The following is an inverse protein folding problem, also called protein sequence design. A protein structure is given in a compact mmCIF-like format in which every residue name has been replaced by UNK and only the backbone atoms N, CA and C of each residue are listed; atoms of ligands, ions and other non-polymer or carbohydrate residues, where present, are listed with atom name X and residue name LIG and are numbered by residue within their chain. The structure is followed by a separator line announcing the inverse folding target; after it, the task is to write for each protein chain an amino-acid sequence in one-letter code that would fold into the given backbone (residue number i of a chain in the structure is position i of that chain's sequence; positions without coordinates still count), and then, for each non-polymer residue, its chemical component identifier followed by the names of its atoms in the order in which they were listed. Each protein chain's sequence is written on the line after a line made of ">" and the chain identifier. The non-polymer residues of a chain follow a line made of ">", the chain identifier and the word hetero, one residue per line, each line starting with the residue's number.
data_IF_561475426725
#
_entry.id   IF_561475426725
#
_cell.length_a   1.000
_cell.length_b   1.000
_cell.length_c   1.000
_cell.angle_alpha   90.00
_cell.angle_beta   90.00
_cell.angle_gamma   90.00
#
_symmetry.space_group_name_H-M   'P 1'
#
loop_
_entity.id
_entity.type
_entity.pdbx_description
1 polymer ?
#
# COMPACT_ATOMS: atom_id res chain seq x y z
N UNK A 1 0.50 -4.74 -38.38
CA UNK A 1 0.28 -5.39 -37.24
C UNK A 1 0.58 -6.25 -36.48
N UNK A 2 1.49 -6.73 -35.54
CA UNK A 2 1.39 -8.19 -34.68
C UNK A 2 0.40 -8.50 -34.60
N UNK A 3 -0.52 -9.87 -34.71
CA UNK A 3 -1.48 -10.36 -34.22
C UNK A 3 -0.78 -11.43 -33.72
N UNK A 4 -1.56 -11.76 -32.88
CA UNK A 4 -0.96 -12.50 -31.82
C UNK A 4 -0.61 -13.70 -32.14
N UNK A 5 0.54 -14.84 -32.27
CA UNK A 5 0.58 -16.29 -33.15
C UNK A 5 0.92 -16.95 -32.18
N UNK A 6 1.84 -16.42 -31.20
CA UNK A 6 2.49 -17.10 -30.18
C UNK A 6 2.69 -16.73 -28.51
N UNK A 7 2.23 -17.80 -27.71
CA UNK A 7 2.47 -16.82 -26.39
C UNK A 7 3.04 -17.95 -25.25
N UNK A 8 4.30 -17.43 -24.48
CA UNK A 8 4.77 -18.31 -23.53
C UNK A 8 4.01 -17.88 -22.23
N UNK A 9 3.43 -18.97 -21.69
CA UNK A 9 2.80 -19.11 -20.25
C UNK A 9 3.35 -19.67 -19.60
N UNK A 10 3.95 -18.83 -17.93
CA UNK A 10 4.67 -19.53 -17.53
C UNK A 10 4.42 -18.42 -15.57
N UNK A 11 3.47 -19.10 -15.23
CA UNK A 11 2.94 -18.81 -14.43
C UNK A 11 2.85 -19.77 -12.68
N UNK A 12 3.18 -18.66 -11.34
CA UNK A 12 2.73 -18.91 -10.14
C UNK A 12 1.58 -19.14 -9.41
N UNK A 13 1.18 -18.18 -9.43
CA UNK A 13 -0.59 -17.67 -9.24
C UNK A 13 -1.45 -18.02 -10.95
N UNK A 14 -1.98 -19.10 -10.86
CA UNK A 14 -3.18 -19.76 -12.33
C UNK A 14 -4.32 -19.15 -11.77
N UNK A 15 -4.61 -17.73 -11.40
CA UNK A 15 -6.11 -17.36 -11.14
C UNK A 15 -6.22 -16.70 -12.09
N UNK A 16 -7.56 -17.47 -12.85
CA UNK A 16 -8.19 -16.98 -14.26
C UNK A 16 -7.23 -17.34 -15.15
N UNK A 17 -6.39 -18.28 -15.08
CA UNK A 17 -5.41 -18.49 -16.39
C UNK A 17 -5.76 -19.46 -17.51
N UNK A 18 -6.54 -20.51 -16.73
CA UNK A 18 -7.91 -21.61 -17.76
C UNK A 18 -8.42 -21.03 -19.01
N UNK A 19 -8.91 -19.66 -18.51
CA UNK A 19 -10.06 -19.15 -18.88
C UNK A 19 -9.51 -18.44 -20.14
N UNK A 20 -8.40 -17.50 -20.16
CA UNK A 20 -7.83 -16.83 -20.56
C UNK A 20 -6.94 -18.05 -21.82
N UNK A 21 -6.00 -18.55 -21.18
CA UNK A 21 -5.54 -19.88 -22.39
C UNK A 21 -6.60 -20.34 -23.01
N UNK A 22 -7.95 -20.82 -22.63
CA UNK A 22 -8.76 -21.06 -23.71
C UNK A 22 -9.41 -19.74 -25.05
N UNK A 23 -9.31 -19.05 -24.45
CA UNK A 23 -9.37 -17.62 -25.27
C UNK A 23 -8.45 -17.67 -26.46
N UNK A 24 -7.60 -17.36 -26.05
CA UNK A 24 -6.04 -17.67 -26.65
C UNK A 24 -5.95 -18.95 -27.95
N UNK A 25 -6.09 -19.97 -27.07
CA UNK A 25 -6.32 -21.19 -28.24
C UNK A 25 -7.51 -21.07 -28.94
N UNK A 26 -8.77 -20.68 -28.90
CA UNK A 26 -10.01 -20.10 -29.43
C UNK A 26 -9.18 -19.92 -30.64
N UNK A 27 -8.60 -18.61 -30.41
CA UNK A 27 -8.08 -17.71 -31.60
C UNK A 27 -7.01 -18.27 -32.36
N UNK A 28 -6.40 -19.41 -32.33
CA UNK A 28 -5.23 -20.21 -33.14
C UNK A 28 -4.06 -20.05 -32.56
N UNK A 29 -3.63 -19.38 -31.19
CA UNK A 29 -2.65 -18.87 -30.34
C UNK A 29 -1.87 -20.29 -30.01
N UNK A 30 -0.23 -20.47 -30.70
CA UNK A 30 0.54 -21.58 -29.77
C UNK A 30 0.85 -21.20 -28.47
N UNK A 31 0.44 -22.45 -27.61
CA UNK A 31 0.44 -21.77 -26.27
C UNK A 31 2.04 -22.87 -25.74
N UNK A 32 3.15 -22.13 -25.65
CA UNK A 32 4.27 -22.75 -25.31
C UNK A 32 4.33 -22.65 -23.40
N UNK A 33 4.10 -23.65 -22.40
CA UNK A 33 4.27 -23.34 -21.13
C UNK A 33 5.75 -24.40 -20.49
N UNK A 34 5.43 -24.40 -19.11
CA UNK A 34 6.52 -25.27 -18.45
C UNK A 34 5.65 -25.67 -17.21
N UNK A 35 6.82 -26.85 -16.80
CA UNK A 35 6.19 -27.52 -15.55
C UNK A 35 4.49 -27.78 -15.12
N UNK A 36 4.40 -26.88 -14.01
CA UNK A 36 2.82 -27.22 -13.18
C UNK A 36 1.83 -26.49 -14.25
N UNK A 37 2.28 -25.55 -14.85
CA UNK A 37 1.21 -24.82 -15.61
C UNK A 37 1.05 -25.34 -16.99
N UNK A 38 1.98 -26.13 -17.70
CA UNK A 38 1.75 -26.99 -18.96
C UNK A 38 0.56 -27.81 -18.63
N UNK A 39 1.35 -28.68 -17.37
CA UNK A 39 0.29 -29.53 -16.58
C UNK A 39 -1.23 -29.14 -16.69
N UNK A 40 -1.40 -28.27 -15.81
CA UNK A 40 -2.84 -27.36 -15.52
C UNK A 40 -3.77 -27.48 -17.11
N UNK A 41 -3.06 -26.45 -17.77
CA UNK A 41 -3.36 -26.45 -19.23
C UNK A 41 -4.10 -27.46 -20.06
N UNK A 42 -3.10 -28.91 -19.94
CA UNK A 42 -3.40 -29.54 -21.06
C UNK A 42 -4.87 -30.96 -19.62
N UNK A 43 -4.68 -30.76 -18.41
CA UNK A 43 -5.70 -31.34 -18.03
C UNK A 43 -7.12 -30.44 -17.91
N UNK A 44 -7.06 -29.57 -18.69
CA UNK A 44 -8.28 -28.56 -18.55
C UNK A 44 -8.44 -28.70 -20.39
N UNK A 45 -7.53 -29.37 -21.23
CA UNK A 45 -7.79 -29.76 -22.58
C UNK A 45 -7.34 -28.78 -23.57
N UNK A 46 -6.80 -27.41 -23.03
CA UNK A 46 -6.10 -26.58 -23.93
C UNK A 46 -4.72 -26.94 -24.86
N UNK A 47 -4.66 -27.12 -25.81
CA UNK A 47 -3.26 -27.65 -26.15
C UNK A 47 -2.21 -26.68 -26.36
N UNK A 48 -0.86 -27.43 -25.20
CA UNK A 48 -0.14 -26.41 -24.95
C UNK A 48 1.66 -27.85 -25.82
N UNK A 49 2.27 -26.87 -26.08
CA UNK A 49 3.52 -27.51 -26.27
C UNK A 49 4.43 -27.07 -25.25
N UNK A 50 4.96 -28.14 -24.82
CA UNK A 50 6.08 -28.05 -23.75
C UNK A 50 7.33 -27.34 -24.12
N UNK A 51 8.13 -26.11 -23.02
CA UNK A 51 9.43 -25.71 -23.77
C UNK A 51 10.16 -26.61 -24.14
N UNK A 52 10.99 -28.29 -23.95
CA UNK A 52 11.62 -28.54 -23.91
C UNK A 52 11.44 -29.34 -25.04
N UNK A 53 10.07 -29.65 -25.32
CA UNK A 53 10.08 -30.25 -26.87
C UNK A 53 10.10 -28.94 -27.86
N UNK A 54 9.20 -27.87 -27.87
CA UNK A 54 10.13 -26.74 -28.43
C UNK A 54 11.38 -25.88 -28.82
N UNK A 55 11.91 -26.20 -27.38
CA UNK A 55 13.53 -25.92 -28.21
C UNK A 55 14.52 -26.99 -27.96
N UNK A 56 14.15 -28.22 -28.17
CA UNK A 56 14.85 -29.92 -28.18
C UNK A 56 15.68 -29.99 -26.94
N UNK A 57 15.82 -29.21 -25.73
CA UNK A 57 16.50 -29.16 -24.73
C UNK A 57 15.93 -29.74 -23.12
N UNK A 58 16.24 -30.23 -22.48
CA UNK A 58 15.68 -30.74 -21.75
C UNK A 58 15.65 -30.12 -20.12
N UNK A 59 14.90 -29.98 -19.22
CA UNK A 59 14.84 -29.37 -18.38
C UNK A 59 15.82 -29.90 -17.24
N UNK A 60 16.64 -29.30 -16.43
CA UNK A 60 17.71 -29.49 -15.80
C UNK A 60 18.00 -28.53 -14.44
N UNK A 61 18.50 -29.60 -13.71
CA UNK A 61 19.29 -29.14 -12.40
C UNK A 61 17.92 -28.89 -11.22
N UNK A 62 16.74 -29.66 -11.34
CA UNK A 62 15.63 -29.47 -10.89
C UNK A 62 14.71 -28.35 -10.94
N UNK A 63 14.43 -28.12 -12.08
CA UNK A 63 13.69 -27.36 -13.29
C UNK A 63 14.37 -25.84 -12.98
N UNK A 64 15.61 -25.26 -12.28
CA UNK A 64 16.51 -24.15 -12.41
C UNK A 64 16.76 -23.62 -13.73
N UNK A 65 16.95 -24.45 -14.91
CA UNK A 65 17.40 -24.22 -16.28
C UNK A 65 16.10 -25.06 -16.79
N UNK A 66 14.92 -23.71 -17.88
CA UNK A 66 13.98 -24.50 -18.22
C UNK A 66 13.59 -23.45 -19.41
N UNK A 67 13.79 -22.34 -19.43
CA UNK A 67 13.25 -21.15 -20.13
C UNK A 67 14.41 -20.14 -20.84
N UNK A 68 15.47 -20.62 -20.57
CA UNK A 68 16.66 -19.63 -20.32
C UNK A 68 17.66 -20.15 -21.50
N UNK A 69 16.74 -20.18 -22.64
CA UNK A 69 17.67 -20.73 -24.10
C UNK A 69 17.28 -19.57 -25.08
N UNK A 70 17.83 -19.58 -26.28
CA UNK A 70 18.06 -18.92 -27.53
C UNK A 70 17.34 -18.84 -28.31
N UNK A 71 16.28 -20.01 -28.33
CA UNK A 71 15.33 -19.72 -29.04
C UNK A 71 13.87 -19.06 -28.32
N UNK A 72 13.84 -19.57 -26.97
CA UNK A 72 12.87 -18.74 -26.04
C UNK A 72 13.21 -17.24 -26.38
N UNK A 73 14.68 -16.51 -25.92
CA UNK A 73 14.60 -15.49 -25.87
C UNK A 73 15.11 -14.45 -26.92
N UNK A 74 15.50 -14.89 -28.06
CA UNK A 74 15.62 -14.76 -29.41
C UNK A 74 13.92 -14.93 -29.81
N UNK A 75 13.19 -15.57 -29.62
CA UNK A 75 11.87 -15.30 -30.09
C UNK A 75 11.29 -14.65 -29.85
N UNK A 76 11.73 -13.80 -28.34
CA UNK A 76 10.65 -12.69 -27.59
C UNK A 76 11.86 -11.26 -27.94
N UNK A 77 12.66 -11.52 -28.15
CA UNK A 77 14.17 -10.12 -28.18
C UNK A 77 13.59 -9.71 -29.31
N UNK A 78 13.32 -10.67 -30.77
CA UNK A 78 13.95 -10.07 -31.77
C UNK A 78 12.61 -9.02 -32.67
N UNK A 79 13.56 -8.76 -33.18
CA UNK A 79 12.63 -6.98 -33.40
C UNK A 79 12.06 -7.38 -34.96
N UNK A 80 11.05 -7.51 -35.05
CA UNK A 80 10.31 -7.75 -36.14
C UNK A 80 10.39 -6.85 -37.33
N UNK A 81 10.64 -7.19 -38.68
CA UNK A 81 11.31 -6.50 -39.91
C UNK A 81 12.77 -6.56 -39.60
N UNK A 82 13.43 -6.08 -38.53
CA UNK A 82 14.82 -6.55 -38.91
C UNK A 82 15.72 -7.08 -38.69
N UNK A 83 15.06 -8.41 -37.58
CA UNK A 83 15.99 -9.57 -37.37
C UNK A 83 15.79 -10.78 -37.65
N UNK A 84 14.63 -10.45 -39.00
CA UNK A 84 13.71 -11.75 -39.32
C UNK A 84 14.44 -12.81 -39.98
N UNK A 85 15.65 -12.45 -40.42
CA UNK A 85 16.58 -12.90 -41.41
C UNK A 85 17.42 -13.92 -40.23
N UNK A 86 18.26 -13.06 -39.53
CA UNK A 86 18.75 -13.96 -38.31
C UNK A 86 17.98 -15.25 -37.65
N UNK A 87 16.86 -14.72 -37.42
CA UNK A 87 15.82 -15.82 -36.56
C UNK A 87 15.37 -16.90 -37.76
N UNK A 88 15.06 -16.59 -38.82
CA UNK A 88 15.32 -17.86 -39.86
C UNK A 88 16.41 -18.83 -40.04
N UNK A 89 17.66 -18.04 -39.59
CA UNK A 89 18.58 -18.73 -40.06
C UNK A 89 18.78 -19.33 -39.08
N UNK A 90 18.47 -19.36 -37.75
CA UNK A 90 18.65 -20.10 -36.37
C UNK A 90 17.85 -20.45 -35.75
N UNK A 91 16.26 -20.86 -37.06
CA UNK A 91 14.87 -21.72 -36.21
C UNK A 91 14.14 -21.33 -35.18
N UNK A 92 14.70 -19.23 -35.08
CA UNK A 92 13.85 -18.61 -33.99
C UNK A 92 12.48 -18.41 -34.63
N UNK A 93 11.43 -18.93 -34.25
CA UNK A 93 10.14 -18.43 -34.07
C UNK A 93 9.76 -17.55 -33.09
N UNK A 94 8.82 -16.05 -34.25
CA UNK A 94 8.54 -15.30 -33.26
C UNK A 94 7.80 -15.67 -31.88
N UNK A 95 7.79 -15.17 -30.63
CA UNK A 95 6.83 -14.93 -29.25
C UNK A 95 6.38 -13.83 -28.97
N UNK A 96 5.06 -13.52 -29.22
CA UNK A 96 3.85 -12.26 -29.26
C UNK A 96 3.23 -12.03 -27.90
N UNK A 97 3.88 -13.10 -26.77
CA UNK A 97 2.59 -12.60 -25.67
C UNK A 97 3.55 -13.50 -24.82
N UNK A 98 3.90 -12.71 -23.79
CA UNK A 98 4.66 -13.96 -22.45
C UNK A 98 3.53 -13.11 -20.90
N UNK A 99 3.12 -14.30 -20.95
CA UNK A 99 2.79 -14.05 -19.35
C UNK A 99 3.37 -15.06 -18.31
N UNK A 100 3.91 -13.96 -17.85
CA UNK A 100 4.89 -14.56 -16.76
C UNK A 100 4.53 -13.71 -15.39
N UNK A 101 3.99 -14.59 -14.47
CA UNK A 101 4.36 -14.14 -12.52
C UNK A 101 5.48 -15.09 -12.30
N UNK A 102 6.21 -14.19 -10.86
CA UNK A 102 7.05 -14.59 -10.41
C UNK A 102 6.80 -15.67 -9.16
N UNK A 103 7.88 -16.94 -8.30
CA UNK A 103 7.40 -17.02 -7.49
C UNK A 103 7.55 -15.96 -6.45
N UNK A 104 6.32 -16.33 -5.19
CA UNK A 104 6.00 -15.45 -3.91
C UNK A 104 6.85 -15.40 -3.27
N UNK A 105 7.71 -14.53 -3.15
CA UNK A 105 9.35 -14.20 -2.67
C UNK A 105 8.82 -13.47 -1.43
N UNK A 106 8.07 -12.55 -1.31
CA UNK A 106 7.73 -12.05 -0.35
C UNK A 106 6.83 -12.60 0.60
N UNK A 107 6.01 -13.42 0.08
CA UNK A 107 5.11 -13.95 1.15
C UNK A 107 5.78 -15.16 1.54
N UNK A 108 6.80 -15.84 0.70
CA UNK A 108 7.60 -17.45 1.04
C UNK A 108 8.45 -16.35 2.85
N UNK A 109 8.92 -15.61 2.55
CA UNK A 109 9.86 -14.85 3.92
C UNK A 109 8.97 -14.39 5.22
N UNK A 110 7.39 -14.53 4.88
CA UNK A 110 6.79 -13.68 5.55
C UNK A 110 6.78 -14.93 6.59
N UNK A 111 6.79 -16.34 6.45
CA UNK A 111 6.18 -17.33 6.76
C UNK A 111 7.51 -17.63 8.05
N UNK A 112 7.28 -17.38 9.49
CA UNK A 112 8.29 -17.48 10.62
C UNK A 112 9.38 -18.66 10.54
N UNK A 113 8.45 -19.71 9.90
CA UNK A 113 8.94 -20.90 9.62
C UNK A 113 10.09 -20.80 8.49
N UNK A 114 10.09 -20.08 7.53
CA UNK A 114 10.94 -19.88 6.78
C UNK A 114 12.91 -19.53 6.93
N UNK A 115 13.62 -20.26 6.70
CA UNK A 115 14.68 -20.46 6.60
C UNK A 115 15.60 -19.70 5.42
N UNK A 116 16.63 -19.29 5.71
CA UNK A 116 17.87 -18.82 4.61
C UNK A 116 17.81 -19.70 3.09
N UNK A 117 18.00 -20.99 3.32
CA UNK A 117 18.00 -21.48 2.04
C UNK A 117 16.74 -22.18 1.53
N UNK A 118 15.50 -22.15 1.89
CA UNK A 118 14.41 -22.18 1.62
C UNK A 118 13.77 -20.40 0.65
N UNK A 119 14.22 -19.46 1.23
CA UNK A 119 14.38 -18.10 0.68
C UNK A 119 15.07 -17.83 -0.35
N UNK A 120 16.13 -18.51 -0.34
CA UNK A 120 17.08 -18.40 -1.94
C UNK A 120 16.47 -19.33 -2.89
N UNK A 121 16.17 -20.22 -2.59
CA UNK A 121 15.58 -21.33 -3.38
C UNK A 121 14.29 -20.92 -3.95
N UNK A 122 13.42 -20.26 -3.17
CA UNK A 122 12.99 -19.62 -3.69
C UNK A 122 13.11 -18.04 -4.94
N UNK A 123 13.89 -17.88 -5.19
CA UNK A 123 14.18 -16.42 -6.00
C UNK A 123 14.22 -17.27 -7.44
N UNK A 124 13.42 -16.60 -8.04
CA UNK A 124 12.85 -16.92 -9.63
C UNK A 124 13.85 -16.16 -10.52
N UNK A 125 14.60 -17.02 -11.37
CA UNK A 125 15.57 -16.82 -12.26
C UNK A 125 15.13 -15.92 -13.68
N UNK A 126 14.65 -17.35 -14.11
CA UNK A 126 13.49 -17.11 -15.03
C UNK A 126 12.85 -16.50 -15.64
N UNK A 127 11.67 -16.48 -14.36
CA UNK A 127 10.47 -15.10 -15.12
C UNK A 127 10.79 -13.57 -15.52
N UNK A 128 11.88 -13.36 -14.32
CA UNK A 128 12.15 -12.09 -14.38
C UNK A 128 12.98 -11.94 -15.82
N UNK A 129 13.52 -12.97 -16.33
CA UNK A 129 14.47 -12.47 -17.35
C UNK A 129 13.49 -12.44 -18.27
N UNK A 130 12.42 -13.11 -18.82
CA UNK A 130 11.70 -13.38 -19.24
C UNK A 130 10.62 -12.02 -19.56
N UNK A 131 10.71 -11.42 -18.71
CA UNK A 131 9.82 -10.36 -18.47
C UNK A 131 10.49 -9.37 -18.41
N UNK A 132 11.64 -9.17 -18.74
CA UNK A 132 12.35 -8.04 -19.01
C UNK A 132 12.76 -8.21 -20.62
N UNK A 133 13.02 -8.79 -20.97
CA UNK A 133 13.02 -9.66 -22.43
C UNK A 133 11.57 -8.84 -23.07
N UNK A 134 10.52 -9.19 -22.88
CA UNK A 134 9.35 -9.04 -23.32
C UNK A 134 9.38 -7.59 -23.56
N UNK A 135 9.53 -7.18 -22.21
CA UNK A 135 9.33 -5.43 -21.64
C UNK A 135 9.72 -4.43 -22.82
N UNK A 136 11.21 -5.04 -22.95
CA UNK A 136 12.21 -4.62 -23.51
C UNK A 136 11.33 -4.33 -25.26
N UNK A 137 10.86 -5.60 -25.81
CA UNK A 137 10.60 -5.04 -26.70
C UNK A 137 9.35 -5.14 -26.51
N UNK A 138 8.50 -4.30 -26.12
CA UNK A 138 6.79 -3.91 -26.10
C UNK A 138 6.28 -3.36 -27.62
N UNK A 139 7.51 -2.86 -28.58
CA UNK A 139 6.68 -2.56 -30.02
C UNK A 139 6.41 -4.12 -30.49
N UNK A 140 7.06 -5.43 -30.14
CA UNK A 140 6.22 -6.10 -30.79
C UNK A 140 5.50 -7.41 -30.13
N UNK A 141 6.09 -6.87 -28.83
CA UNK A 141 5.03 -8.05 -27.97
C UNK A 141 4.84 -7.78 -26.73
N UNK A 142 3.43 -8.18 -26.03
CA UNK A 142 2.91 -7.97 -25.59
C UNK A 142 3.08 -9.08 -24.00
N UNK A 143 3.62 -8.07 -23.00
CA UNK A 143 3.96 -8.90 -21.73
C UNK A 143 2.89 -8.92 -20.84
N UNK A 144 2.55 -9.55 -19.46
CA UNK A 144 1.59 -9.85 -18.33
C UNK A 144 2.31 -10.09 -17.15
N UNK A 145 2.00 -9.62 -16.16
CA UNK A 145 2.75 -9.94 -14.85
C UNK A 145 1.56 -10.65 -13.65
N UNK A 146 0.14 -9.64 -14.65
CA UNK A 146 -1.17 -9.69 -13.53
C UNK A 146 -2.27 -10.59 -14.55
N UNK A 147 -3.10 -11.60 -13.06
CA UNK A 147 -4.06 -11.88 -13.93
C UNK A 147 -5.33 -10.92 -14.00
N UNK A 148 -5.29 -10.00 -13.22
CA UNK A 148 -6.25 -9.05 -13.52
C UNK A 148 -6.16 -7.94 -14.99
N UNK A 149 -4.84 -8.49 -15.86
CA UNK A 149 -4.86 -7.80 -16.68
C UNK A 149 -5.64 -8.58 -17.72
N UNK A 150 -6.04 -10.12 -17.49
CA UNK A 150 -6.36 -11.15 -18.87
C UNK A 150 -7.89 -10.75 -19.62
N UNK A 151 -8.90 -9.67 -19.11
CA UNK A 151 -10.01 -9.58 -19.87
C UNK A 151 -9.92 -8.21 -20.46
N UNK A 152 -9.01 -7.60 -19.92
CA UNK A 152 -8.90 -6.15 -20.92
C UNK A 152 -7.84 -6.93 -22.35
N UNK A 153 -6.71 -7.84 -22.28
CA UNK A 153 -5.91 -8.19 -23.16
C UNK A 153 -6.91 -9.57 -23.85
N UNK A 154 -7.74 -9.87 -23.37
CA UNK A 154 -8.80 -10.92 -24.55
C UNK A 154 -9.49 -10.35 -25.23
N UNK A 155 -9.80 -9.03 -24.79
CA UNK A 155 -10.72 -8.31 -25.05
C UNK A 155 -10.34 -7.64 -26.81
N UNK A 156 -9.49 -7.39 -26.13
CA UNK A 156 -8.51 -6.44 -27.38
C UNK A 156 -7.99 -7.74 -28.52
N UNK A 157 -7.57 -8.48 -28.38
CA UNK A 157 -7.46 -9.60 -29.19
C UNK A 157 -8.44 -10.39 -30.16
N UNK A 158 -9.69 -10.64 -29.25
CA UNK A 158 -11.07 -10.83 -29.65
C UNK A 158 -11.57 -9.83 -30.62
N UNK A 159 -11.24 -8.40 -30.52
CA UNK A 159 -11.95 -7.38 -31.06
C UNK A 159 -11.01 -7.03 -32.61
N UNK A 160 -9.63 -7.00 -31.88
CA UNK A 160 -8.76 -6.02 -33.24
C UNK A 160 -7.84 -7.48 -33.73
N UNK A 161 -7.83 -8.99 -32.99
CA UNK A 161 -6.64 -10.13 -33.28
C UNK A 161 -5.23 -9.46 -32.67
N UNK A 162 -4.93 -8.15 -32.13
CA UNK A 162 -3.94 -7.64 -31.52
C UNK A 162 -4.38 -6.95 -30.49
N UNK A 163 -3.18 -6.66 -29.53
CA UNK A 163 -2.87 -5.60 -28.26
C UNK A 163 -2.37 -4.52 -28.98
N UNK A 164 -2.89 -3.36 -28.33
CA UNK A 164 -2.88 -1.72 -28.67
C UNK A 164 -1.38 -1.57 -28.30
N UNK A 165 -0.20 -0.69 -29.11
CA UNK A 165 0.94 -0.53 -28.63
C UNK A 165 0.67 0.35 -27.74
N UNK A 166 -0.53 1.17 -27.27
CA UNK A 166 -0.52 2.56 -25.73
C UNK A 166 -0.55 0.90 -24.33
N UNK A 167 -1.47 -0.04 -24.78
CA UNK A 167 -1.66 -1.31 -24.04
C UNK A 167 -0.33 -2.03 -23.64
N UNK A 168 0.43 -2.49 -24.76
CA UNK A 168 1.82 -3.03 -24.57
C UNK A 168 2.67 -2.35 -23.59
N UNK A 169 2.88 -0.85 -24.16
CA UNK A 169 3.98 0.18 -23.61
C UNK A 169 3.71 -0.08 -22.13
N UNK A 170 2.13 0.23 -21.58
CA UNK A 170 1.57 0.21 -20.10
C UNK A 170 1.34 -0.77 -19.55
N UNK A 171 1.49 -1.95 -19.70
CA UNK A 171 2.21 -3.82 -19.92
C UNK A 171 3.52 -3.60 -19.70
N UNK A 172 4.64 -3.15 -20.14
CA UNK A 172 6.18 -3.02 -20.56
C UNK A 172 6.04 -1.99 -18.65
N UNK A 173 5.47 -1.08 -18.68
CA UNK A 173 5.95 -0.02 -17.74
C UNK A 173 5.87 -1.58 -16.27
N UNK A 174 4.80 -1.82 -16.24
CA UNK A 174 4.10 -2.87 -15.44
C UNK A 174 4.81 -4.25 -15.13
N UNK A 175 5.48 -4.41 -16.11
CA UNK A 175 6.51 -5.57 -15.79
C UNK A 175 7.56 -5.36 -15.32
N UNK A 176 8.50 -3.69 -15.50
CA UNK A 176 9.93 -3.05 -15.14
C UNK A 176 8.79 -2.82 -13.85
N UNK A 177 8.17 -2.53 -13.37
CA UNK A 177 7.57 -2.34 -12.16
C UNK A 177 7.77 -3.60 -10.93
N UNK A 178 7.09 -4.63 -11.51
CA UNK A 178 6.62 -5.34 -10.98
C UNK A 178 8.46 -5.99 -10.75
N UNK A 179 9.51 -6.41 -11.62
CA UNK A 179 10.56 -6.83 -11.14
C UNK A 179 11.20 -6.50 -10.77
N UNK A 180 11.46 -4.53 -10.59
CA UNK A 180 12.05 -3.88 -9.63
C UNK A 180 11.85 -4.25 -8.14
N UNK A 181 9.92 -4.43 -8.00
CA UNK A 181 9.68 -4.57 -6.96
C UNK A 181 10.42 -5.98 -5.94
N UNK A 182 10.18 -6.71 -6.52
CA UNK A 182 10.77 -8.43 -6.90
C UNK A 182 12.55 -8.01 -6.21
N UNK A 183 13.00 -7.84 -7.28
CA UNK A 183 14.71 -7.54 -6.81
C UNK A 183 15.05 -6.27 -4.91
N UNK A 184 13.81 -5.86 -5.36
CA UNK A 184 13.76 -5.07 -4.30
C UNK A 184 13.76 -5.50 -3.09
N UNK A 185 12.60 -6.81 -2.91
CA UNK A 185 11.99 -7.57 -1.58
C UNK A 185 13.15 -8.38 -1.35
N UNK A 186 14.10 -9.08 -2.63
CA UNK A 186 15.02 -9.97 -2.25
C UNK A 186 16.25 -9.14 -1.53
N UNK A 187 16.63 -7.93 -2.03
CA UNK A 187 17.87 -6.94 -1.78
C UNK A 187 17.53 -6.88 -0.19
N UNK A 188 16.45 -5.99 0.38
CA UNK A 188 16.19 -5.79 1.28
C UNK A 188 16.16 -6.97 2.53
N UNK A 189 15.78 -8.19 2.26
CA UNK A 189 16.08 -9.70 3.07
C UNK A 189 17.27 -10.09 3.14
N UNK A 190 17.89 -10.16 1.83
CA UNK A 190 19.39 -10.78 1.96
C UNK A 190 20.04 -9.53 2.51
N UNK A 191 20.19 -8.51 2.47
CA UNK A 191 20.92 -7.40 2.77
C UNK A 191 21.01 -6.53 4.44
N UNK A 192 19.72 -7.43 4.97
CA UNK A 192 19.54 -7.20 6.38
C UNK A 192 20.37 -8.37 6.96
N UNK A 193 20.61 -9.79 6.53
CA UNK A 193 21.24 -10.67 7.13
C UNK A 193 22.84 -10.79 6.53
N UNK A 194 23.74 -9.85 5.84
CA UNK A 194 25.12 -9.48 5.72
C UNK A 194 26.27 -10.58 6.62
N UNK A 195 25.61 -10.31 7.70
CA UNK A 195 26.87 -10.41 9.04
C UNK A 195 26.56 -11.21 10.05
N UNK A 196 25.24 -11.71 10.13
CA UNK A 196 25.08 -13.02 10.87
C UNK A 196 23.83 -13.63 10.08
N UNK A 197 23.40 -14.85 10.91
CA UNK A 197 22.47 -15.42 10.40
C UNK A 197 20.38 -14.89 11.03
N UNK A 198 21.46 -14.40 12.08
CA UNK A 198 20.39 -13.19 12.85
C UNK A 198 20.02 -11.97 11.79
N UNK A 199 18.86 -11.42 11.21
CA UNK A 199 18.29 -10.15 10.80
C UNK A 199 19.09 -9.14 11.68
N UNK A 200 19.32 -8.75 11.05
CA UNK A 200 19.35 -7.07 11.38
C UNK A 200 18.47 -5.96 11.21
N UNK A 201 18.56 -5.04 12.08
CA UNK A 201 16.71 -4.45 12.09
C UNK A 201 17.06 -3.65 10.72
N UNK A 202 17.86 -3.64 10.30
CA UNK A 202 18.10 -2.51 8.69
C UNK A 202 18.54 -3.55 7.81
N UNK A 203 18.30 -3.32 6.36
CA UNK A 203 19.70 -3.63 5.24
C UNK A 203 20.27 -3.40 4.84
N UNK A 204 21.46 -3.10 3.98
CA UNK A 204 22.54 -2.49 3.91
C UNK A 204 22.15 -1.54 2.72
N UNK A 205 20.85 -1.68 2.00
CA UNK A 205 20.55 -1.17 1.18
C UNK A 205 19.01 -1.39 1.08
N UNK A 206 18.22 0.41 1.36
CA UNK A 206 16.55 0.12 1.54
C UNK A 206 16.07 0.14 0.16
N UNK A 207 15.20 -0.78 -0.61
CA UNK A 207 14.58 -0.29 -1.57
C UNK A 207 13.04 -0.32 -1.13
N UNK A 208 12.45 0.82 -1.58
CA UNK A 208 10.75 1.46 -1.15
C UNK A 208 10.52 1.67 -2.58
N UNK A 209 9.85 0.43 -3.00
CA UNK A 209 8.51 0.82 -3.86
C UNK A 209 6.88 1.25 -3.56
N UNK A 210 6.78 2.09 -3.93
CA UNK A 210 5.22 2.78 -3.64
C UNK A 210 4.24 3.09 -4.61
N UNK A 211 2.93 2.79 -5.01
CA UNK A 211 2.03 2.64 -5.89
C UNK A 211 1.40 4.43 -5.85
N UNK A 212 1.60 4.49 -6.77
CA UNK A 212 0.86 5.92 -7.27
C UNK A 212 -1.30 5.69 -6.89
N UNK A 213 -1.09 6.37 -6.17
CA UNK A 213 -2.89 6.40 -5.36
C UNK A 213 -3.53 7.82 -6.01
N UNK A 214 -3.30 8.56 -6.01
CA UNK A 214 -3.83 9.85 -6.49
C UNK A 214 -2.73 10.51 -6.97
N UNK A 215 -2.94 11.76 -8.22
CA UNK A 215 -2.08 12.45 -8.51
C UNK A 215 -3.10 13.92 -7.79
N UNK A 216 -2.00 14.91 -7.09
CA UNK A 216 -2.76 16.10 -6.75
C UNK A 216 -2.71 17.36 -7.40
N UNK A 217 -3.54 18.36 -7.25
CA UNK A 217 -3.80 19.42 -7.98
C UNK A 217 -2.43 19.95 -7.44
N UNK A 218 -2.01 20.55 -5.55
CA UNK A 218 -0.84 21.03 -5.22
C UNK A 218 -0.51 20.12 -3.98
N UNK A 219 0.78 20.67 -3.98
CA UNK A 219 1.33 20.28 -2.35
C UNK A 219 0.62 20.80 -1.19
N UNK A 220 1.64 20.99 -0.14
CA UNK A 220 1.36 21.94 0.83
C UNK A 220 0.94 23.37 0.42
N UNK A 221 2.09 24.01 -0.28
CA UNK A 221 1.94 25.32 -0.81
C UNK A 221 1.47 25.11 -2.89
N UNK A 222 0.74 26.12 -3.22
CA UNK A 222 0.04 26.14 -4.09
C UNK A 222 0.89 25.73 -5.82
N UNK A 223 2.40 26.21 -5.56
CA UNK A 223 3.24 25.70 -6.32
C UNK A 223 3.72 24.70 -6.60
N UNK A 224 3.69 23.73 -5.69
CA UNK A 224 4.27 22.62 -5.34
C UNK A 224 3.29 21.53 -6.28
N UNK A 225 4.26 20.59 -6.81
CA UNK A 225 3.30 19.19 -8.06
C UNK A 225 2.98 18.27 -6.44
N UNK A 226 2.54 17.65 -6.55
CA UNK A 226 1.87 16.15 -5.77
C UNK A 226 1.41 15.03 -6.01
N UNK A 227 2.00 14.24 -5.13
CA UNK A 227 1.17 12.86 -5.36
C UNK A 227 1.06 12.06 -3.95
N UNK A 228 0.17 11.48 -4.05
CA UNK A 228 -0.05 10.62 -3.00
C UNK A 228 -0.02 8.86 -3.38
N UNK A 229 1.36 8.57 -3.11
CA UNK A 229 1.92 7.00 -2.96
C UNK A 229 1.36 5.97 -1.68
N UNK A 230 1.08 5.12 -2.20
CA UNK A 230 0.77 4.11 -0.59
C UNK A 230 1.80 2.64 -1.10
N UNK A 231 1.93 1.67 -0.06
CA UNK A 231 2.46 0.66 -0.12
C UNK A 231 1.98 -0.56 -1.09
N UNK A 232 2.20 -2.04 -1.46
CA UNK A 232 1.69 -2.27 -1.50
C UNK A 232 1.69 -3.98 -1.66
N UNK A 233 0.74 -4.72 -1.37
CA UNK A 233 0.14 -5.68 -0.27
C UNK A 233 -0.77 -5.29 0.49
N UNK A 234 -1.47 -6.04 1.62
CA UNK A 234 -2.42 -6.31 2.50
C UNK A 234 -2.12 -4.99 3.50
N UNK A 235 -2.55 -3.25 3.40
CA UNK A 235 -2.28 -2.65 4.70
C UNK A 235 -3.27 -2.71 5.62
N UNK A 236 -2.63 -2.01 6.65
CA UNK A 236 -3.98 -2.26 7.95
C UNK A 236 -4.45 -0.73 7.57
N UNK A 237 -5.70 -0.81 8.40
CA UNK A 237 -6.58 0.24 8.11
C UNK A 237 -6.24 1.49 8.12
N UNK A 238 -6.18 2.48 7.27
CA UNK A 238 -5.64 3.59 7.40
C UNK A 238 -5.75 4.89 6.41
N UNK A 239 -5.74 6.28 6.07
CA UNK A 239 -5.87 7.17 5.29
C UNK A 239 -5.58 6.23 4.02
N UNK A 240 -4.96 5.52 3.67
CA UNK A 240 -4.39 4.70 2.71
C UNK A 240 -4.93 3.99 1.88
N UNK A 241 -6.35 3.13 2.87
CA UNK A 241 -7.33 1.98 2.44
C UNK A 241 -8.57 2.79 2.75
N UNK A 242 -9.02 4.01 3.09
CA UNK A 242 -10.02 4.38 3.18
C UNK A 242 -10.69 4.78 2.25
N UNK A 243 -11.87 4.26 2.02
CA UNK A 243 -13.17 5.02 1.20
C UNK A 243 -13.99 6.27 1.40
N UNK A 244 -13.36 6.76 0.16
CA UNK A 244 -14.65 8.48 0.34
C UNK A 244 -15.72 8.33 -0.52
N UNK A 245 -16.69 8.32 0.82
CA UNK A 245 -17.95 8.60 0.64
C UNK A 245 -17.88 9.53 -0.17
N UNK A 246 -17.77 10.96 0.05
CA UNK A 246 -18.42 12.09 -0.30
C UNK A 246 -17.07 13.18 -0.39
N UNK A 247 -17.46 14.17 -1.15
CA UNK A 247 -16.67 15.51 -1.09
C UNK A 247 -15.51 15.58 -2.08
N UNK A 248 -14.87 16.66 -2.74
CA UNK A 248 -13.61 16.76 -3.37
C UNK A 248 -12.73 16.05 -3.06
N UNK A 249 -11.71 15.51 -4.05
CA UNK A 249 -10.23 14.81 -3.54
C UNK A 249 -9.80 15.35 -2.45
N UNK A 250 -9.37 14.37 -1.45
CA UNK A 250 -8.64 15.03 -0.80
C UNK A 250 -7.25 15.72 -1.23
N UNK A 251 -6.69 16.80 -0.51
CA UNK A 251 -5.93 17.33 -0.76
C UNK A 251 -4.17 16.71 0.20
N UNK A 252 -3.35 17.15 0.14
CA UNK A 252 -2.27 17.18 0.69
C UNK A 252 -2.14 17.28 2.01
N UNK A 253 -2.72 18.15 2.19
CA UNK A 253 -2.45 18.92 4.20
C UNK A 253 -4.02 17.64 4.35
N UNK A 254 -5.20 17.21 3.57
CA UNK A 254 -6.36 16.65 3.84
C UNK A 254 -5.83 15.35 4.45
N UNK A 255 -4.82 14.94 3.57
CA UNK A 255 -3.96 13.45 3.88
C UNK A 255 -3.09 13.53 5.21
N UNK A 256 -2.26 14.31 5.48
CA UNK A 256 -1.35 14.43 6.21
C UNK A 256 -2.39 14.63 8.04
N UNK A 257 -2.82 15.62 7.45
CA UNK A 257 -3.92 15.88 8.57
C UNK A 257 -4.89 14.49 9.09
N UNK A 258 -5.42 13.83 8.27
CA UNK A 258 -6.72 12.96 8.80
C UNK A 258 -6.06 11.49 9.34
N UNK A 259 -4.48 11.63 8.34
CA UNK A 259 -3.72 10.45 9.06
C UNK A 259 -3.24 10.72 10.83
N UNK A 260 -2.49 11.77 10.86
CA UNK A 260 -2.76 11.97 12.56
C UNK A 260 -3.95 11.76 12.86
N UNK A 261 -5.24 12.33 12.74
CA UNK A 261 -5.95 12.37 13.60
C UNK A 261 -6.51 10.36 13.61
N UNK A 262 -6.19 9.83 12.56
CA UNK A 262 -6.62 9.04 12.42
C UNK A 262 -5.94 7.65 13.37
N UNK A 263 -4.84 7.91 12.93
CA UNK A 263 -3.53 6.63 14.15
C UNK A 263 -3.51 7.83 15.47
N UNK A 264 -4.23 8.65 16.06
CA UNK A 264 -4.27 9.56 17.44
C UNK A 264 -5.48 8.43 17.70
N UNK A 265 -6.55 8.74 17.15
CA UNK A 265 -7.90 8.18 17.76
C UNK A 265 -8.00 6.14 17.98
N UNK A 266 -6.99 5.65 17.20
CA UNK A 266 -7.03 4.32 16.93
C UNK A 266 -6.43 3.80 18.49
N UNK A 267 -6.11 4.61 19.24
CA UNK A 267 -4.67 4.45 20.20
C UNK A 267 -5.93 4.30 22.05
N UNK A 268 -7.12 4.70 21.50
CA UNK A 268 -8.70 4.80 22.20
C UNK A 268 -9.34 3.61 22.33
N UNK A 269 -9.18 2.41 23.00
CA UNK A 269 -9.85 1.14 23.10
C UNK A 269 -11.02 1.21 24.08
N UNK A 270 -11.38 1.93 24.73
CA UNK A 270 -12.03 1.61 25.46
C UNK A 270 -13.51 2.29 25.96
N UNK A 271 -13.72 2.78 24.86
CA UNK A 271 -14.74 3.78 24.92
C UNK A 271 -15.35 4.77 23.62
N UNK A 272 -16.47 5.18 23.42
CA UNK A 272 -16.14 6.13 22.17
C UNK A 272 -15.66 6.95 22.49
N UNK A 273 -14.41 7.29 21.13
CA UNK A 273 -13.45 8.29 21.56
C UNK A 273 -13.33 9.44 19.97
N UNK A 274 -13.05 10.82 20.19
CA UNK A 274 -13.19 12.01 19.10
C UNK A 274 -11.85 12.52 19.12
N UNK A 275 -11.17 12.31 18.33
CA UNK A 275 -9.69 13.20 17.95
C UNK A 275 -10.29 14.45 17.18
N UNK A 276 -9.80 15.44 16.87
CA UNK A 276 -9.99 16.87 16.29
C UNK A 276 -8.61 17.29 16.61
N UNK A 277 -7.92 17.30 14.77
CA UNK A 277 -6.50 17.78 14.62
C UNK A 277 -6.85 18.88 13.60
N UNK A 278 -5.98 19.64 14.16
CA UNK A 278 -5.40 20.81 13.24
C UNK A 278 -3.88 20.87 12.64
N UNK A 279 -3.34 20.99 11.38
CA UNK A 279 -1.74 21.01 11.02
C UNK A 279 -1.27 20.26 11.39
N UNK A 280 -2.03 18.87 11.52
CA UNK A 280 -0.92 17.41 11.92
C UNK A 280 -0.93 17.57 13.51
N UNK A 281 -1.68 18.47 14.40
CA UNK A 281 -1.56 18.08 15.97
C UNK A 281 -3.02 18.03 16.61
N UNK A 282 -3.18 17.08 17.46
CA UNK A 282 -4.59 17.16 18.06
C UNK A 282 -4.67 18.39 18.74
N UNK A 283 -5.93 19.12 18.54
CA UNK A 283 -6.44 20.27 19.08
C UNK A 283 -7.32 19.86 20.46
N UNK A 284 -8.03 18.75 20.20
CA UNK A 284 -9.20 18.57 21.18
C UNK A 284 -9.25 17.04 20.84
N UNK A 285 -8.92 15.98 22.15
CA UNK A 285 -9.23 14.80 22.34
C UNK A 285 -9.95 14.21 23.23
N UNK A 286 -11.23 13.20 23.21
CA UNK A 286 -11.64 12.59 24.43
C UNK A 286 -12.59 11.53 24.24
N UNK A 287 -12.68 11.08 25.24
CA UNK A 287 -13.57 10.19 25.38
C UNK A 287 -14.98 10.50 26.01
N UNK A 288 -16.17 9.48 25.78
CA UNK A 288 -17.53 9.67 25.74
C UNK A 288 -18.40 8.70 26.17
N UNK A 289 -19.36 8.94 26.89
CA UNK A 289 -20.51 7.54 26.40
C UNK A 289 -20.61 7.28 25.60
N UNK A 290 -21.05 8.29 24.38
CA UNK A 290 -21.29 8.36 22.97
C UNK A 290 -20.46 9.36 22.09
N UNK A 291 -20.40 8.89 20.56
CA UNK A 291 -19.96 9.74 19.80
C UNK A 291 -20.14 11.52 19.72
N UNK A 292 -21.06 11.59 19.99
CA UNK A 292 -21.71 12.67 20.40
C UNK A 292 -20.96 13.55 21.66
N UNK A 293 -21.24 13.63 22.73
CA UNK A 293 -20.30 13.44 23.88
C UNK A 293 -19.45 13.28 23.52
N UNK A 294 -18.56 12.43 23.29
CA UNK A 294 -16.43 12.43 23.00
C UNK A 294 -16.35 13.46 22.00
N UNK A 295 -17.05 13.70 21.03
CA UNK A 295 -17.12 15.16 20.39
C UNK A 295 -17.42 16.32 20.67
N UNK A 296 -18.22 16.84 21.74
CA UNK A 296 -18.47 17.83 22.59
C UNK A 296 -17.45 17.91 23.07
N UNK A 297 -17.11 17.03 23.89
CA UNK A 297 -15.89 17.48 24.88
C UNK A 297 -14.61 17.65 24.20
N UNK A 298 -14.34 16.88 22.88
CA UNK A 298 -13.22 17.21 22.31
C UNK A 298 -13.09 18.91 21.68
N UNK A 299 -14.02 19.16 21.31
CA UNK A 299 -14.35 20.20 20.64
C UNK A 299 -14.22 21.55 21.75
N UNK A 300 -14.38 20.58 22.73
CA UNK A 300 -14.67 21.96 24.12
C UNK A 300 -13.18 22.40 24.47
N UNK A 301 -12.39 21.84 24.31
CA UNK A 301 -11.04 21.83 24.23
C UNK A 301 -10.28 22.94 23.81
N UNK A 302 -10.36 23.59 22.63
CA UNK A 302 -9.67 24.37 21.70
C UNK A 302 -10.98 24.62 20.30
N UNK A 303 -12.29 25.52 20.40
CA UNK A 303 -13.25 25.44 19.50
C UNK A 303 -12.35 26.38 18.32
N UNK A 304 -11.52 27.27 18.55
CA UNK A 304 -10.70 28.23 17.84
C UNK A 304 -9.79 27.46 16.40
N UNK A 305 -9.35 26.41 17.05
CA UNK A 305 -8.47 25.95 16.81
C UNK A 305 -9.44 24.86 15.66
N UNK A 306 -10.35 24.18 16.41
CA UNK A 306 -11.12 22.93 15.33
C UNK A 306 -11.90 23.43 14.26
N UNK A 307 -11.96 24.76 14.33
CA UNK A 307 -12.66 25.49 12.85
C UNK A 307 -11.63 24.92 11.80
N UNK A 308 -12.38 24.19 10.68
CA UNK A 308 -11.40 23.86 9.61
C UNK A 308 -10.49 22.95 9.44
N UNK A 309 -10.53 21.86 10.47
CA UNK A 309 -9.98 20.84 11.18
C UNK A 309 -10.68 19.38 10.62
N UNK A 310 -10.06 18.65 11.03
CA UNK A 310 -10.25 16.81 10.44
C UNK A 310 -10.41 16.45 11.94
N UNK A 311 -11.67 15.83 11.62
CA UNK A 311 -12.24 14.85 13.03
C UNK A 311 -12.54 13.56 12.88
N UNK A 312 -11.91 12.55 13.73
CA UNK A 312 -11.49 11.13 13.48
C UNK A 312 -12.31 10.73 14.68
N UNK A 313 -12.62 9.39 14.44
CA UNK A 313 -13.73 8.46 15.17
C UNK A 313 -13.39 7.58 15.67
N UNK A 314 -13.13 6.59 16.63
CA UNK A 314 -13.11 5.17 16.49
C UNK A 314 -14.40 4.30 16.38
N UNK A 315 -15.46 4.57 16.37
CA UNK A 315 -17.14 4.14 16.22
C UNK A 315 -17.75 4.63 15.05
N UNK A 316 -18.88 4.10 14.74
CA UNK A 316 -20.05 4.45 13.67
C UNK A 316 -20.50 5.82 13.76
N UNK A 317 -20.35 6.61 12.58
CA UNK A 317 -20.90 7.81 12.87
C UNK A 317 -21.90 7.75 12.76
N UNK A 318 -23.18 8.41 13.98
CA UNK A 318 -24.33 8.46 13.30
C UNK A 318 -24.90 9.67 13.33
N UNK A 319 -26.21 9.86 12.96
CA UNK A 319 -26.94 11.15 11.81
C UNK A 319 -27.21 11.92 13.02
N UNK A 320 -27.15 11.99 14.17
CA UNK A 320 -27.10 12.77 15.41
C UNK A 320 -25.74 13.26 15.78
N UNK A 321 -24.66 12.98 15.55
CA UNK A 321 -23.25 13.30 15.72
C UNK A 321 -23.22 14.04 14.41
N UNK A 322 -23.20 13.55 13.43
CA UNK A 322 -23.03 14.05 12.41
C UNK A 322 -23.75 15.52 12.13
N UNK A 323 -24.75 15.84 12.20
CA UNK A 323 -26.13 17.09 12.47
C UNK A 323 -24.97 18.00 13.47
N UNK A 324 -24.61 17.36 14.57
CA UNK A 324 -24.09 18.41 15.32
C UNK A 324 -22.73 18.88 14.57
N UNK A 325 -21.81 18.05 14.53
CA UNK A 325 -20.65 18.69 13.68
C UNK A 325 -20.88 19.73 12.35
N UNK A 326 -21.78 19.37 11.84
CA UNK A 326 -22.25 20.28 10.39
C UNK A 326 -22.74 21.52 10.72
N UNK A 327 -23.65 21.53 11.52
CA UNK A 327 -24.01 22.82 12.32
C UNK A 327 -23.32 23.69 13.25
N UNK A 328 -22.58 22.68 14.21
CA UNK A 328 -21.47 23.39 14.69
C UNK A 328 -20.54 24.55 14.33
N UNK A 329 -19.83 23.74 12.98
CA UNK A 329 -18.75 24.41 12.64
C UNK A 329 -18.54 24.10 11.12
N UNK A 330 -17.67 24.91 10.60
CA UNK A 330 -16.66 24.29 9.11
C UNK A 330 -15.59 23.45 9.52
N UNK A 331 -16.20 22.02 8.71
CA UNK A 331 -14.52 21.01 8.92
C UNK A 331 -14.23 20.50 7.83
N UNK A 332 -13.08 20.43 7.73
CA UNK A 332 -12.64 19.51 5.95
C UNK A 332 -12.97 18.38 5.82
N UNK A 333 -12.33 17.29 6.63
CA UNK A 333 -12.70 15.71 6.73
C UNK A 333 -13.59 15.16 8.14
N UNK A 334 -14.24 14.38 7.94
CA UNK A 334 -14.42 13.56 8.77
C UNK A 334 -14.37 11.78 8.75
N UNK A 335 -13.68 11.49 9.20
CA UNK A 335 -12.96 10.10 8.64
C UNK A 335 -13.57 8.99 10.47
N UNK A 336 -14.19 7.89 9.85
CA UNK A 336 -15.19 6.91 10.74
C UNK A 336 -14.97 5.61 10.48
N UNK A 337 -14.51 4.38 11.25
CA UNK A 337 -14.56 2.91 10.90
C UNK A 337 -15.91 2.88 10.11
N UNK A 338 -16.78 3.22 10.40
CA UNK A 338 -18.40 3.10 9.60
C UNK A 338 -19.29 4.36 9.64
N UNK A 339 -20.01 4.53 8.98
CA UNK A 339 -21.07 5.98 8.47
C UNK A 339 -22.17 4.95 8.17
N UNK A 340 -23.18 5.64 9.06
CA UNK A 340 -24.64 5.36 9.17
C UNK A 340 -25.03 6.27 7.50
N UNK A 341 -25.81 5.45 7.20
CA UNK A 341 -26.83 5.96 5.79
C UNK A 341 -27.58 7.60 5.95
N UNK A 342 -28.20 7.48 7.74
CA UNK A 342 -28.66 9.39 7.95
C UNK A 342 -27.31 10.40 7.93
N UNK A 343 -25.94 10.06 8.74
CA UNK A 343 -25.26 10.42 8.71
C UNK A 343 -24.44 10.88 7.40
N UNK A 344 -24.50 10.02 6.60
CA UNK A 344 -24.13 10.47 5.20
C UNK A 344 -25.01 11.31 4.52
N UNK A 345 -26.38 11.08 4.75
CA UNK A 345 -26.95 12.12 4.18
C UNK A 345 -27.42 13.69 4.98
N UNK A 346 -26.73 13.79 6.27
CA UNK A 346 -26.45 14.87 6.91
C UNK A 346 -25.52 15.26 6.31
N UNK A 347 -24.77 14.59 6.18
CA UNK A 347 -23.12 15.39 5.98
C UNK A 347 -23.09 15.78 4.25
N UNK A 348 -24.32 15.25 3.45
CA UNK A 348 -24.65 15.81 1.84
C UNK A 348 -24.62 16.82 2.16
N UNK A 349 -25.44 17.63 2.78
CA UNK A 349 -25.88 18.82 2.74
C UNK A 349 -24.48 20.08 2.72
N UNK A 350 -23.85 19.56 3.03
CA UNK A 350 -22.54 20.11 3.04
C UNK A 350 -21.19 19.86 2.15
N UNK A 351 -21.52 19.79 0.84
CA UNK A 351 -21.22 19.52 -0.23
C UNK A 351 -19.03 19.59 -0.45
N UNK A 352 -18.81 20.14 0.30
CA UNK A 352 -16.93 20.73 0.14
C UNK A 352 -16.51 19.99 1.67
N UNK A 353 -17.28 19.01 2.39
CA UNK A 353 -16.88 18.09 3.52
C UNK A 353 -16.26 16.71 2.85
N UNK A 354 -15.44 16.51 3.34
CA UNK A 354 -15.05 14.94 2.78
C UNK A 354 -15.60 13.98 3.96
N UNK A 355 -16.23 12.90 3.67
CA UNK A 355 -16.63 11.74 4.07
C UNK A 355 -16.15 10.52 4.38
N UNK A 356 -15.33 10.35 5.27
CA UNK A 356 -14.06 8.91 4.98
C UNK A 356 -14.81 7.58 5.43
N UNK A 357 -14.72 6.50 5.15
CA UNK A 357 -15.00 5.29 5.45
C UNK A 357 -13.43 4.49 5.63
N UNK A 358 -12.97 4.02 6.56
CA UNK A 358 -11.38 3.40 6.95
C UNK A 358 -11.81 2.02 7.01
N UNK A 359 -13.11 1.51 7.71
CA UNK A 359 -13.13 0.28 7.78
C UNK A 359 -12.13 -0.08 9.70
N UNK A 360 -12.90 -0.68 10.33
CA UNK A 360 -12.42 -1.24 11.88
C UNK A 360 -11.30 -1.53 11.73
N UNK A 361 -10.19 -1.46 12.65
CA UNK A 361 -8.63 -2.14 12.90
C UNK A 361 -8.89 -2.65 13.90
N UNK A 362 -7.98 -3.66 14.01
CA UNK A 362 -7.92 -4.90 15.53
C UNK A 362 -6.82 -4.17 16.51
N UNK A 363 -6.70 -5.24 17.31
CA UNK A 363 -6.10 -4.67 18.72
C UNK A 363 -4.60 -4.95 18.15
N UNK A 364 -3.97 -5.88 17.28
CA UNK A 364 -2.90 -6.37 16.94
C UNK A 364 -1.59 -4.72 16.78
N UNK A 365 -0.71 -4.75 16.97
CA UNK A 365 0.21 -3.79 16.72
C UNK A 365 0.53 -4.47 15.51
N UNK A 366 0.47 -3.90 14.38
CA UNK A 366 1.76 -3.82 13.40
C UNK A 366 3.01 -3.32 13.12
N UNK A 367 3.55 -4.55 13.09
CA UNK A 367 5.51 -3.87 12.99
C UNK A 367 5.02 -3.27 11.59
N UNK A 368 5.97 -1.69 11.28
CA UNK A 368 5.91 -0.78 10.49
C UNK A 368 7.03 -0.38 10.59
N UNK A 369 7.83 0.50 9.55
CA UNK A 369 8.61 1.34 9.82
C UNK A 369 8.09 2.57 9.09
N UNK A 370 8.66 3.72 10.26
CA UNK A 370 8.90 5.24 10.68
C UNK A 370 9.76 5.91 9.37
N UNK A 371 9.49 7.17 8.63
CA UNK A 371 10.31 7.49 7.95
C UNK A 371 10.14 8.86 8.16
N UNK A 372 11.31 9.51 7.65
CA UNK A 372 11.93 10.93 7.66
C UNK A 372 12.56 11.62 7.22
N UNK A 373 12.54 12.25 5.87
CA UNK A 373 13.02 12.41 4.60
C UNK A 373 13.70 13.84 5.10
N UNK A 374 15.15 13.60 5.10
CA UNK A 374 16.40 15.01 5.27
C UNK A 374 16.66 15.16 4.09
N UNK A 375 17.55 15.80 3.77
CA UNK A 375 18.25 16.66 2.81
C UNK A 375 19.44 15.54 2.07
N UNK A 376 19.26 15.41 1.19
CA UNK A 376 20.40 13.90 0.98
C UNK A 376 20.47 12.56 1.48
N UNK A 377 19.12 12.17 2.09
CA UNK A 377 18.76 11.06 2.77
C UNK A 377 17.44 10.77 3.67
N UNK A 378 17.43 9.67 4.13
CA UNK A 378 16.22 9.06 4.96
C UNK A 378 16.44 8.32 6.00
N UNK A 379 16.23 8.98 7.15
CA UNK A 379 16.21 8.09 8.59
C UNK A 379 14.69 7.41 8.66
N UNK A 380 15.43 6.34 8.95
CA UNK A 380 14.28 5.10 9.26
C UNK A 380 14.97 4.46 10.53
N UNK A 381 13.18 4.63 11.35
CA UNK A 381 13.24 3.91 12.52
C UNK A 381 12.14 2.93 12.61
N UNK A 382 11.91 1.93 13.30
CA UNK A 382 10.76 1.18 13.93
C UNK A 382 10.01 2.03 14.40
N UNK A 383 8.44 2.37 14.00
CA UNK A 383 7.10 3.06 14.09
C UNK A 383 7.39 2.56 15.85
N UNK A 384 7.32 3.84 16.66
CA UNK A 384 6.64 3.84 17.93
C UNK A 384 5.51 3.28 18.17
N UNK A 385 5.42 1.79 18.64
CA UNK A 385 4.05 1.00 19.03
C UNK A 385 4.19 1.24 20.58
N UNK A 386 4.67 1.45 21.50
CA UNK A 386 4.81 0.97 22.62
C UNK A 386 4.01 2.32 23.57
N UNK A 387 3.18 2.28 24.08
CA UNK A 387 3.13 3.40 25.21
C UNK A 387 3.64 3.50 26.41
N UNK A 388 3.73 2.38 26.99
CA UNK A 388 4.06 2.39 28.39
C UNK A 388 4.65 0.74 28.74
N UNK A 389 6.30 0.13 29.28
CA UNK A 389 6.53 -0.55 30.06
C UNK A 389 6.13 -1.02 31.10
N UNK A 390 6.51 -0.11 32.71
CA UNK A 390 5.91 -0.26 33.95
C UNK A 390 6.39 1.37 34.42
N UNK A 391 5.06 0.92 34.95
CA UNK A 391 5.07 2.28 35.66
C UNK A 391 5.07 2.53 37.21
N UNK A 392 6.02 3.33 37.24
CA UNK A 392 7.01 3.55 38.38
C UNK A 392 6.69 5.05 39.60
N UNK A 393 6.19 5.32 40.50
CA UNK A 393 5.86 6.46 41.15
C UNK A 393 6.98 6.94 41.69
N UNK A 394 8.01 8.24 41.44
CA UNK A 394 8.89 8.34 41.64
C UNK A 394 8.40 9.98 42.66
N UNK A 395 7.55 10.56 42.48
CA UNK A 395 7.29 11.10 43.59
C UNK A 395 6.92 11.08 45.12
N UNK A 396 6.99 12.34 45.94
CA UNK A 396 6.64 11.86 47.08
C UNK A 396 5.07 11.21 47.33
N UNK A 397 3.99 11.96 46.68
CA UNK A 397 2.74 11.21 46.87
C UNK A 397 2.83 10.53 45.44
N UNK A 398 1.90 9.47 45.64
CA UNK A 398 1.60 8.50 44.28
C UNK A 398 0.30 8.92 43.75
N UNK A 399 -0.34 8.57 42.42
CA UNK A 399 -1.18 9.10 42.09
C UNK A 399 -2.51 8.50 42.14
N UNK A 400 -3.70 9.54 42.45
CA UNK A 400 -4.70 8.50 42.76
C UNK A 400 -4.86 7.39 41.46
N UNK A 401 -6.09 6.62 41.41
CA UNK A 401 -6.76 5.95 40.06
C UNK A 401 -7.33 6.48 39.37
N UNK A 402 -7.67 7.66 39.53
CA UNK A 402 -8.55 8.54 38.00
C UNK A 402 -7.29 10.03 37.58
N UNK A 403 -6.50 10.26 38.88
CA UNK A 403 -4.74 10.63 37.76
C UNK A 403 -4.32 9.82 37.03
N UNK A 404 -3.92 8.80 37.91
CA UNK A 404 -3.36 7.86 36.59
C UNK A 404 -3.76 7.90 35.37
N UNK A 405 -5.19 7.34 35.61
CA UNK A 405 -6.17 7.11 34.17
C UNK A 405 -6.34 8.75 33.26
N UNK A 406 -6.20 9.55 33.62
CA UNK A 406 -5.79 11.01 33.30
C UNK A 406 -4.23 10.87 32.60
N UNK A 407 -3.05 11.21 33.13
CA UNK A 407 -2.08 10.96 33.35
C UNK A 407 -1.82 9.91 31.87
N UNK A 408 -1.97 8.76 31.46
CA UNK A 408 -2.16 7.82 31.08
C UNK A 408 -2.92 7.84 29.33
N UNK A 409 -4.00 8.96 29.39
CA UNK A 409 -4.46 9.83 28.20
C UNK A 409 -4.00 10.75 28.29
N UNK A 410 -3.56 11.74 28.82
CA UNK A 410 -2.54 12.53 28.15
C UNK A 410 -1.50 11.64 27.54
N UNK A 411 -0.80 10.90 28.14
CA UNK A 411 0.63 10.37 27.51
C UNK A 411 0.08 10.15 26.08
N UNK A 412 -1.10 9.10 25.68
CA UNK A 412 -1.40 8.67 24.49
C UNK A 412 -1.42 10.25 23.29
N UNK A 413 -2.58 10.91 24.08
CA UNK A 413 -2.36 12.60 23.10
C UNK A 413 -0.95 12.72 22.67
N UNK A 414 -0.39 13.04 24.04
CA UNK A 414 1.16 13.66 24.00
C UNK A 414 2.15 12.83 22.93
N UNK A 415 1.78 11.51 22.25
CA UNK A 415 2.58 10.97 21.44
C UNK A 415 2.22 11.76 19.96
N UNK A 416 1.08 11.95 19.94
CA UNK A 416 0.73 12.72 18.57
C UNK A 416 1.07 13.98 18.78
N UNK A 417 1.48 14.85 19.31
CA UNK A 417 1.49 16.27 19.27
C UNK A 417 3.60 16.15 18.95
N UNK A 418 3.25 17.32 18.21
CA UNK A 418 4.93 17.82 17.88
C UNK A 418 5.89 18.07 19.20
N UNK A 419 6.52 17.61 18.90
CA UNK A 419 7.15 17.60 20.17
C UNK A 419 8.14 19.36 20.35
N UNK A 420 8.51 19.95 21.01
CA UNK A 420 8.31 19.63 22.54
C UNK A 420 6.83 19.48 22.89
N UNK A 421 5.93 18.50 23.56
CA UNK A 421 4.82 18.52 23.51
C UNK A 421 4.50 18.49 24.80
N UNK A 422 2.80 19.10 25.16
CA UNK A 422 2.50 19.17 26.48
C UNK A 422 1.45 19.56 25.88
N UNK A 423 0.41 18.22 27.25
CA UNK A 423 -0.99 18.06 26.98
C UNK A 423 -1.26 17.88 28.84
N UNK A 424 -2.53 18.72 28.36
CA UNK A 424 -3.04 18.74 30.02
C UNK A 424 -4.57 17.43 29.61
N UNK A 425 -4.91 17.10 30.55
CA UNK A 425 -5.95 15.87 30.28
C UNK A 425 -6.35 16.00 31.80
N UNK A 426 -7.59 15.89 31.63
CA UNK A 426 -8.63 15.42 32.54
C UNK A 426 -10.40 14.66 32.23
N UNK A 427 -10.62 13.81 33.11
CA UNK A 427 -11.49 12.88 32.80
C UNK A 427 -11.38 12.57 31.88
N UNK A 428 -10.82 12.04 30.85
CA UNK A 428 -10.61 11.82 29.68
C UNK A 428 -10.82 12.20 28.13
N UNK A 429 -10.37 13.85 28.71
CA UNK A 429 -10.31 14.79 27.94
C UNK A 429 -9.42 15.91 27.74
N UNK A 430 -8.89 16.26 26.66
CA UNK A 430 -7.96 17.37 26.77
C UNK A 430 -8.27 18.38 27.34
N UNK A 431 -7.77 18.71 28.14
CA UNK A 431 -8.33 21.03 28.70
C UNK A 431 -7.02 21.80 27.88
N UNK A 432 -6.28 21.36 27.44
CA UNK A 432 -5.09 21.84 26.84
C UNK A 432 -3.85 21.25 26.34
N UNK A 433 -3.71 21.46 24.84
CA UNK A 433 -2.35 21.22 23.80
C UNK A 433 -1.55 22.49 23.46
N UNK A 434 -0.77 21.97 23.97
CA UNK A 434 0.87 22.21 23.24
C UNK A 434 1.80 22.04 22.62
N UNK A 435 1.60 22.18 21.31
CA UNK A 435 3.16 21.81 20.44
C UNK A 435 3.99 22.56 19.89
N UNK A 436 5.27 21.76 19.05
CA UNK A 436 6.46 22.24 18.67
C UNK A 436 7.35 23.53 19.58
N UNK A 437 6.98 23.42 20.98
CA UNK A 437 7.57 24.48 22.07
C UNK A 437 8.71 24.43 22.05
N UNK A 438 9.58 25.36 21.49
CA UNK A 438 11.13 25.22 21.93
C UNK A 438 11.85 25.57 23.27
N UNK A 439 11.39 26.26 24.01
CA UNK A 439 11.64 26.00 25.20
C UNK A 439 10.63 25.74 26.50
N UNK A 440 11.02 25.76 27.59
CA UNK A 440 9.73 25.52 28.78
C UNK A 440 9.26 26.60 28.92
N UNK A 441 9.55 27.29 29.36
CA UNK A 441 8.79 28.50 29.05
C UNK A 441 8.06 29.44 28.48
N UNK A 442 8.04 28.96 27.14
CA UNK A 442 6.80 29.09 25.95
C UNK A 442 5.70 27.93 26.32
N UNK A 443 6.24 26.85 27.44
CA UNK A 443 4.79 26.00 27.24
C UNK A 443 4.04 26.61 28.41
N UNK A 444 4.74 27.53 29.26
CA UNK A 444 3.92 27.91 30.83
C UNK A 444 2.81 29.19 30.18
N UNK A 445 3.15 29.59 28.98
CA UNK A 445 2.64 30.85 28.16
C UNK A 445 1.06 30.05 27.72
N UNK A 446 1.04 28.69 27.35
CA UNK A 446 -0.39 28.03 26.73
C UNK A 446 -0.77 28.13 28.08
N UNK A 447 -0.48 27.70 29.32
CA UNK A 447 -1.42 27.69 30.07
C UNK A 447 -2.19 28.48 31.20
N UNK A 448 -2.02 29.92 30.47
CA UNK A 448 -2.56 30.84 30.83
C UNK A 448 -4.13 31.36 30.53
N UNK A 449 -4.36 30.38 29.15
CA UNK A 449 -5.89 30.34 28.16
C UNK A 449 -6.38 29.66 28.73
N UNK A 450 -6.02 28.45 29.64
CA UNK A 450 -6.92 27.49 30.17
C UNK A 450 -7.71 27.44 31.10
#
# INVERSE_FOLDING_TARGET
>A
MPSIHRALISVSDKTGLATFARDLAAKGVEILSTGGTARLLTEQGIPVTEVSDYTGFPEMMDGRVKTLHPRIHGGILGRRGVDDRVMRENEIKPIDLVVVNLYPFEQTVADPACDLARAIENIDIGGPTLLRAAAKNHASVTVVVDSADYPRIAAQIAEHGEVSEATRFDLAVKAFEHTARYDGAIANYLGARLATDVPGAFPRTLSLQLGRKQSMRYGENPHQNAAFYVEHGDLETSIATASQIQGKELSYNNIADTDAALECVKQFSEGPACVIVKHANPCGVALGANLLEAYERAYSTDPESAFGGIIAFNGELDGETARTIVERQFIEVIIAPRVTAEASEVVAAKKNVRLLECGDWGSELVHRLDFKRVNGGLLVQDADLRLTESLKTVTERAPSEQELADLLFAWRVAKFVKSNAIVYGRNGMTIGVGAGQMSQIGRASCRERV
#
